data_IF_062788104607
#
_entry.id   IF_062788104607
#
_cell.length_a   1.000
_cell.length_b   1.000
_cell.length_c   1.000
_cell.angle_alpha   90.00
_cell.angle_beta   90.00
_cell.angle_gamma   90.00
#
_symmetry.space_group_name_H-M   'P 1'
#
loop_
_entity.id
_entity.type
_entity.pdbx_description
1 polymer ?
#
# COMPACT_ATOMS: atom_id res chain seq x y z
N UNK A 1 20.74 -37.14 -34.63
CA UNK A 1 20.93 -36.46 -34.18
C UNK A 1 21.15 -34.90 -34.97
N UNK A 2 20.41 -34.21 -35.23
CA UNK A 2 21.14 -33.05 -35.68
C UNK A 2 21.56 -31.86 -35.11
N UNK A 3 22.87 -31.76 -35.39
CA UNK A 3 23.41 -30.87 -34.61
C UNK A 3 23.18 -29.75 -34.55
N UNK A 4 22.43 -29.70 -33.25
CA UNK A 4 22.01 -28.12 -32.86
C UNK A 4 23.03 -26.94 -33.29
N UNK A 5 24.39 -27.31 -33.09
CA UNK A 5 25.51 -26.16 -33.56
C UNK A 5 25.68 -25.46 -35.03
N UNK A 6 25.15 -26.57 -35.89
CA UNK A 6 25.71 -25.79 -37.13
C UNK A 6 24.87 -24.80 -37.40
N UNK A 7 23.33 -24.68 -37.32
CA UNK A 7 22.51 -23.46 -38.08
C UNK A 7 21.43 -22.72 -36.65
N UNK A 8 22.44 -22.75 -35.36
CA UNK A 8 22.21 -21.84 -34.66
C UNK A 8 20.80 -22.40 -33.86
N UNK A 9 20.23 -23.52 -33.78
CA UNK A 9 18.79 -24.16 -33.00
C UNK A 9 18.21 -22.57 -32.98
N UNK A 10 17.03 -23.03 -31.93
CA UNK A 10 16.30 -22.14 -31.55
C UNK A 10 16.61 -21.04 -31.15
N UNK A 11 17.21 -20.70 -30.80
CA UNK A 11 18.62 -19.04 -30.54
C UNK A 11 18.59 -18.05 -31.90
N UNK A 12 19.12 -18.81 -33.12
CA UNK A 12 19.32 -18.70 -34.25
C UNK A 12 18.03 -18.70 -34.82
N UNK A 13 16.84 -19.51 -34.93
CA UNK A 13 15.61 -18.77 -35.29
C UNK A 13 15.06 -17.50 -34.71
N UNK A 14 15.09 -17.60 -33.40
CA UNK A 14 14.57 -16.25 -32.72
C UNK A 14 15.19 -14.97 -33.26
N UNK A 15 16.93 -14.77 -33.59
CA UNK A 15 17.41 -14.08 -34.07
C UNK A 15 16.72 -13.63 -35.30
N UNK A 16 16.70 -14.30 -35.98
CA UNK A 16 16.22 -14.23 -37.51
C UNK A 16 14.94 -13.47 -37.72
N UNK A 17 14.09 -14.31 -36.44
CA UNK A 17 12.49 -13.70 -36.52
C UNK A 17 12.40 -12.44 -36.36
N UNK A 18 13.53 -11.86 -35.14
CA UNK A 18 13.77 -10.70 -34.44
C UNK A 18 14.34 -9.68 -35.74
N UNK A 19 15.06 -9.75 -36.51
CA UNK A 19 15.60 -9.63 -37.43
C UNK A 19 13.80 -8.89 -38.82
N UNK A 20 12.73 -9.75 -39.20
CA UNK A 20 11.90 -9.08 -39.83
C UNK A 20 11.00 -8.40 -38.86
N UNK A 21 10.77 -8.30 -37.26
CA UNK A 21 10.09 -7.68 -36.80
C UNK A 21 8.71 -7.42 -36.86
N UNK A 22 7.71 -6.77 -35.88
CA UNK A 22 6.13 -7.10 -36.06
C UNK A 22 5.77 -6.54 -36.92
N UNK A 23 6.07 -5.49 -37.67
CA UNK A 23 5.36 -4.90 -38.80
C UNK A 23 5.45 -5.88 -39.99
N UNK A 24 6.09 -7.25 -39.94
CA UNK A 24 5.78 -8.38 -40.80
C UNK A 24 4.95 -9.16 -40.80
N UNK A 25 4.60 -9.23 -39.39
CA UNK A 25 3.45 -10.40 -39.14
C UNK A 25 2.19 -9.65 -38.74
N UNK A 26 1.98 -8.81 -38.39
CA UNK A 26 1.27 -7.80 -37.29
C UNK A 26 0.65 -6.32 -38.61
N UNK A 27 1.36 -6.53 -39.64
CA UNK A 27 1.23 -5.51 -40.41
C UNK A 27 1.19 -3.82 -39.65
N UNK A 28 1.50 -2.98 -40.51
CA UNK A 28 1.26 -1.53 -40.20
C UNK A 28 -0.13 -1.10 -39.35
N UNK A 29 0.42 0.12 -38.33
CA UNK A 29 -0.45 0.88 -37.43
C UNK A 29 -1.77 1.12 -38.34
N UNK A 30 -3.30 0.74 -37.81
CA UNK A 30 -4.43 1.71 -38.43
C UNK A 30 -4.75 0.83 -39.63
N UNK A 31 -3.94 -0.60 -40.20
CA UNK A 31 -4.75 -1.15 -41.55
C UNK A 31 -6.03 -2.19 -40.83
N UNK A 32 -6.91 -1.73 -41.98
CA UNK A 32 -8.30 -2.60 -41.67
C UNK A 32 -8.00 -4.14 -42.14
N UNK A 33 -7.78 -5.34 -41.01
CA UNK A 33 -7.55 -6.59 -41.17
C UNK A 33 -6.28 -6.80 -40.86
N UNK A 34 -5.29 -5.74 -39.87
CA UNK A 34 -4.44 -6.27 -39.15
C UNK A 34 -4.59 -7.13 -37.87
N UNK A 35 -4.17 -8.40 -37.77
CA UNK A 35 -3.98 -9.72 -37.19
C UNK A 35 -3.04 -9.22 -35.90
N UNK A 36 -3.66 -8.33 -34.49
CA UNK A 36 -2.68 -7.95 -34.09
C UNK A 36 -2.39 -9.58 -33.19
N UNK A 37 -1.22 -9.45 -32.29
CA UNK A 37 -0.89 -10.82 -31.71
C UNK A 37 0.02 -11.73 -32.37
N UNK A 38 -0.45 -11.38 -34.05
CA UNK A 38 0.61 -12.80 -34.62
C UNK A 38 2.07 -12.76 -34.16
N UNK A 39 2.57 -11.69 -34.05
CA UNK A 39 4.12 -11.22 -33.62
C UNK A 39 4.14 -12.22 -32.19
N UNK A 40 3.12 -11.62 -31.26
CA UNK A 40 3.21 -12.53 -29.91
C UNK A 40 3.33 -13.89 -30.17
N UNK A 41 2.46 -14.36 -31.16
CA UNK A 41 2.74 -15.81 -30.95
C UNK A 41 3.63 -16.63 -31.54
N UNK A 42 4.39 -15.76 -32.56
CA UNK A 42 5.75 -15.97 -33.16
C UNK A 42 6.61 -16.22 -31.92
N UNK A 43 6.77 -14.98 -31.31
CA UNK A 43 7.67 -14.74 -30.34
C UNK A 43 7.49 -16.22 -29.06
N UNK A 44 6.05 -16.85 -29.07
CA UNK A 44 5.74 -17.33 -28.22
C UNK A 44 6.52 -18.89 -28.30
N UNK A 45 6.15 -18.97 -29.65
CA UNK A 45 6.73 -20.42 -30.35
C UNK A 45 7.97 -20.38 -30.23
N UNK A 46 8.76 -18.95 -30.38
CA UNK A 46 10.47 -19.18 -30.55
C UNK A 46 10.49 -19.37 -28.90
N UNK A 47 10.25 -19.54 -27.63
CA UNK A 47 10.39 -19.60 -26.21
C UNK A 47 10.73 -18.22 -25.98
N UNK A 48 10.51 -16.96 -26.79
CA UNK A 48 10.49 -15.77 -26.33
C UNK A 48 9.64 -14.86 -25.91
N UNK A 49 9.50 -15.33 -24.32
CA UNK A 49 8.65 -14.92 -23.64
C UNK A 49 8.43 -13.73 -22.91
N UNK A 50 9.39 -12.93 -22.64
CA UNK A 50 9.69 -12.10 -22.34
C UNK A 50 9.08 -10.53 -23.67
N UNK A 51 9.55 -11.13 -24.57
CA UNK A 51 9.15 -10.10 -26.01
C UNK A 51 7.61 -10.50 -25.98
N UNK A 52 7.25 -11.92 -26.29
CA UNK A 52 6.35 -12.14 -26.36
C UNK A 52 5.23 -11.21 -25.22
N UNK A 53 4.94 -11.18 -24.50
CA UNK A 53 4.37 -10.59 -23.48
C UNK A 53 3.96 -8.96 -23.83
N UNK A 54 5.71 -8.41 -24.25
CA UNK A 54 5.53 -7.09 -23.93
C UNK A 54 4.78 -6.77 -25.66
N UNK A 55 5.38 -7.28 -26.55
CA UNK A 55 4.41 -7.23 -27.75
C UNK A 55 3.03 -7.14 -27.22
N UNK A 56 2.59 -8.22 -26.97
CA UNK A 56 0.72 -7.80 -26.73
C UNK A 56 0.65 -6.26 -25.83
N UNK A 57 1.58 -6.02 -24.63
CA UNK A 57 1.28 -5.23 -23.65
C UNK A 57 1.33 -3.71 -24.19
N UNK A 58 2.09 -3.40 -25.42
CA UNK A 58 2.14 -1.97 -25.98
C UNK A 58 0.87 -2.20 -26.73
N UNK A 59 -0.06 -2.73 -27.31
CA UNK A 59 -1.37 -2.85 -28.00
C UNK A 59 -2.84 -2.30 -26.59
N UNK A 60 -3.02 -1.47 -26.37
CA UNK A 60 -4.18 -1.63 -25.72
C UNK A 60 -5.44 -2.39 -25.76
N UNK A 61 -5.95 -2.83 -27.03
CA UNK A 61 -6.83 -3.72 -27.23
C UNK A 61 -6.03 -5.28 -26.76
N UNK A 62 -4.68 -5.74 -26.55
CA UNK A 62 -4.44 -6.66 -25.74
C UNK A 62 -3.75 -6.69 -24.58
N UNK A 63 -3.72 -5.60 -23.64
CA UNK A 63 -3.38 -5.25 -22.39
C UNK A 63 -3.48 -6.69 -21.80
N UNK A 64 -5.09 -7.08 -21.67
CA UNK A 64 -5.64 -7.57 -21.00
C UNK A 64 -5.02 -9.60 -21.15
N UNK A 65 -5.05 -9.67 -22.26
CA UNK A 65 -3.84 -10.79 -22.54
C UNK A 65 -2.43 -10.85 -22.23
N UNK A 66 -2.01 -9.28 -22.19
CA UNK A 66 -0.81 -9.59 -21.86
C UNK A 66 -0.09 -10.14 -20.20
N UNK A 67 -1.00 -9.49 -19.59
CA UNK A 67 -0.95 -9.53 -18.18
C UNK A 67 -1.14 -10.83 -17.81
N UNK A 68 -2.21 -11.63 -18.30
CA UNK A 68 -2.94 -12.79 -18.11
C UNK A 68 -1.85 -14.03 -18.64
N UNK A 69 -1.20 -13.84 -20.05
CA UNK A 69 -0.10 -14.46 -20.19
C UNK A 69 1.19 -14.24 -19.46
N UNK A 70 1.53 -13.09 -18.85
CA UNK A 70 2.78 -12.97 -17.74
C UNK A 70 2.45 -13.87 -16.64
N UNK A 71 1.17 -13.48 -16.16
CA UNK A 71 1.12 -14.67 -15.18
C UNK A 71 1.13 -16.22 -15.08
N UNK A 72 0.48 -16.44 -15.95
CA UNK A 72 0.56 -18.23 -16.52
C UNK A 72 1.92 -18.29 -17.23
N UNK A 73 3.07 -17.20 -17.90
CA UNK A 73 4.54 -17.69 -17.71
C UNK A 73 5.34 -17.72 -16.72
N UNK A 74 4.74 -16.93 -15.69
CA UNK A 74 5.28 -16.82 -14.30
C UNK A 74 4.89 -17.95 -13.68
N UNK A 75 3.99 -18.55 -13.27
CA UNK A 75 3.31 -19.76 -12.97
C UNK A 75 4.28 -20.94 -13.03
N UNK A 76 4.50 -21.15 -14.45
CA UNK A 76 5.04 -21.97 -14.85
C UNK A 76 6.83 -21.91 -15.20
N UNK A 77 7.40 -20.69 -14.57
CA UNK A 77 8.56 -20.53 -14.26
C UNK A 77 9.46 -20.50 -15.25
N UNK A 78 8.54 -19.75 -16.57
CA UNK A 78 9.04 -19.65 -17.95
C UNK A 78 9.59 -18.31 -18.11
N UNK A 79 9.16 -17.44 -17.20
CA UNK A 79 9.38 -15.80 -17.47
C UNK A 79 10.60 -14.94 -16.46
N UNK A 80 11.84 -14.63 -17.13
CA UNK A 80 13.60 -13.93 -16.26
C UNK A 80 12.44 -13.06 -15.96
N UNK A 81 12.60 -12.75 -14.45
CA UNK A 81 12.10 -11.49 -13.88
C UNK A 81 13.09 -10.71 -13.67
N UNK A 82 13.70 -9.24 -14.13
CA UNK A 82 14.94 -8.37 -13.53
C UNK A 82 15.02 -8.02 -12.35
N UNK A 83 16.03 -8.04 -12.29
CA UNK A 83 16.46 -6.95 -10.30
C UNK A 83 15.75 -6.06 -10.16
N UNK A 84 15.60 -5.52 -8.79
CA UNK A 84 14.84 -3.55 -8.61
C UNK A 84 16.09 -2.74 -9.55
N UNK A 85 17.37 -3.23 -9.83
CA UNK A 85 18.13 -2.14 -10.20
C UNK A 85 18.63 -2.16 -11.74
N UNK A 86 17.43 -3.57 -12.38
CA UNK A 86 17.54 -3.50 -14.13
C UNK A 86 16.07 -2.86 -14.36
N UNK A 87 15.32 -2.80 -13.56
CA UNK A 87 13.74 -2.29 -13.81
C UNK A 87 13.60 -0.69 -14.05
N UNK A 88 13.34 -0.85 -15.14
CA UNK A 88 12.83 0.53 -15.72
C UNK A 88 11.27 1.44 -14.70
N UNK A 89 11.07 2.51 -14.61
CA UNK A 89 9.59 2.61 -14.64
C UNK A 89 8.88 3.09 -15.81
N UNK A 90 9.59 3.16 -16.99
CA UNK A 90 9.31 3.13 -18.02
C UNK A 90 8.72 2.37 -18.81
N UNK A 91 9.55 1.02 -19.26
CA UNK A 91 8.72 0.17 -19.66
C UNK A 91 9.34 -0.91 -18.71
N UNK A 92 8.17 -2.42 -18.97
CA UNK A 92 8.04 -3.74 -18.22
C UNK A 92 9.32 -4.36 -18.55
N UNK A 93 9.86 -4.34 -20.16
CA UNK A 93 10.85 -4.90 -20.53
C UNK A 93 12.62 -4.36 -20.73
N UNK A 94 13.17 -5.16 -20.01
CA UNK A 94 14.44 -5.03 -19.71
C UNK A 94 15.11 -5.73 -20.98
N UNK A 95 16.39 -4.80 -21.91
CA UNK A 95 16.94 -5.66 -22.81
C UNK A 95 18.16 -5.03 -22.42
N UNK A 96 19.38 -6.28 -22.01
CA UNK A 96 20.56 -6.09 -21.70
C UNK A 96 21.49 -7.08 -23.09
N UNK A 97 22.48 -5.89 -23.13
CA UNK A 97 23.56 -6.30 -24.31
C UNK A 97 24.17 -8.23 -24.08
N UNK A 98 24.22 -7.69 -22.19
CA UNK A 98 25.38 -9.10 -21.55
C UNK A 98 23.90 -9.96 -20.99
N UNK A 99 22.83 -9.56 -20.44
CA UNK A 99 22.20 -10.54 -19.78
C UNK A 99 20.72 -11.14 -21.07
N UNK A 100 19.85 -12.08 -20.70
CA UNK A 100 18.76 -12.56 -21.88
C UNK A 100 17.62 -11.12 -21.44
N UNK A 101 16.84 -11.07 -22.19
CA UNK A 101 15.20 -10.20 -21.80
C UNK A 101 15.14 -10.91 -20.31
N UNK A 102 14.80 -9.68 -19.86
CA UNK A 102 13.72 -10.04 -18.79
C UNK A 102 12.63 -9.23 -18.69
N UNK A 103 11.05 -9.59 -17.62
CA UNK A 103 10.30 -9.23 -18.04
C UNK A 103 9.89 -8.57 -16.33
N UNK A 104 8.96 -7.31 -15.91
CA UNK A 104 8.86 -6.77 -14.72
C UNK A 104 7.29 -7.07 -14.69
N UNK A 105 7.14 -8.02 -13.82
CA UNK A 105 6.03 -8.83 -13.59
C UNK A 105 5.00 -7.54 -12.59
N UNK A 106 5.82 -7.29 -11.26
CA UNK A 106 5.29 -6.22 -10.82
C UNK A 106 5.09 -4.76 -11.71
N UNK A 107 5.50 -4.51 -12.41
CA UNK A 107 4.55 -3.33 -12.81
C UNK A 107 3.82 -3.38 -14.05
N UNK A 108 4.06 -4.82 -14.73
CA UNK A 108 2.53 -4.99 -15.76
C UNK A 108 1.79 -5.17 -14.34
N UNK A 109 1.37 -5.81 -13.26
CA UNK A 109 0.65 -5.71 -12.69
C UNK A 109 -0.15 -5.00 -11.69
N UNK A 110 0.84 -4.22 -11.34
CA UNK A 110 0.76 -2.58 -10.76
C UNK A 110 -0.12 -1.72 -11.92
N UNK A 111 0.59 -1.57 -13.09
CA UNK A 111 -0.19 -0.77 -13.93
C UNK A 111 -1.49 -1.12 -14.50
N UNK A 112 -1.61 -2.44 -14.59
CA UNK A 112 -3.00 -2.98 -15.17
C UNK A 112 -4.24 -2.84 -13.84
N UNK A 113 -3.77 -2.80 -12.23
CA UNK A 113 -4.47 -3.30 -11.48
C UNK A 113 -5.05 -1.91 -11.05
N UNK A 114 -4.15 -0.78 -10.73
CA UNK A 114 -4.19 0.96 -10.69
C UNK A 114 -5.23 1.72 -11.47
N UNK A 115 -5.85 0.42 -12.53
CA UNK A 115 -6.89 1.31 -12.99
C UNK A 115 -8.40 0.76 -12.70
N UNK A 116 -8.55 0.18 -11.69
CA UNK A 116 -9.55 -0.03 -11.01
C UNK A 116 -9.21 -0.49 -9.20
N UNK A 117 -8.16 -0.27 -9.06
CA UNK A 117 -7.94 0.12 -7.33
C UNK A 117 -9.06 0.85 -6.76
N UNK A 118 -9.15 1.94 -7.32
CA UNK A 118 -10.40 2.67 -6.07
C UNK A 118 -11.58 2.28 -6.40
N UNK A 119 -11.97 1.48 -7.64
CA UNK A 119 -13.14 1.25 -7.44
C UNK A 119 -13.38 -0.78 -6.77
N UNK A 120 -12.70 -1.52 -6.97
CA UNK A 120 -12.35 -2.65 -6.41
C UNK A 120 -11.01 -3.26 -6.19
N UNK A 121 -10.47 -2.81 -4.84
CA UNK A 121 -9.43 -2.87 -4.07
C UNK A 121 -8.72 -4.54 -4.08
N UNK A 122 -10.05 -5.16 -3.51
CA UNK A 122 -10.48 -6.57 -3.42
C UNK A 122 -9.69 -7.58 -4.45
N UNK A 123 -9.97 -7.21 -5.91
CA UNK A 123 -9.79 -7.65 -7.30
C UNK A 123 -8.34 -7.18 -7.63
N UNK A 124 -8.25 -5.97 -7.21
CA UNK A 124 -6.66 -5.36 -7.47
C UNK A 124 -5.85 -6.48 -7.07
N UNK A 125 -5.85 -6.44 -5.37
CA UNK A 125 -5.03 -7.37 -4.76
C UNK A 125 -4.61 -8.39 -5.30
N UNK A 126 -6.01 -9.28 -6.31
CA UNK A 126 -5.60 -11.12 -6.22
C UNK A 126 -4.39 -11.01 -7.55
N UNK A 127 -4.60 -9.90 -8.03
CA UNK A 127 -3.44 -9.82 -9.37
C UNK A 127 -2.03 -9.46 -8.71
N UNK A 128 -1.49 -8.31 -7.11
CA UNK A 128 -0.61 -8.37 -6.45
C UNK A 128 0.39 -9.44 -5.91
N UNK A 129 -0.85 -10.67 -5.54
CA UNK A 129 -0.83 -12.14 -5.11
C UNK A 129 0.25 -12.74 -6.20
N UNK A 130 -0.23 -12.54 -7.28
CA UNK A 130 0.39 -13.13 -8.81
C UNK A 130 1.85 -12.52 -8.72
N UNK A 131 2.29 -11.26 -8.12
CA UNK A 131 3.86 -10.95 -8.42
C UNK A 131 4.87 -12.02 -7.30
N UNK A 132 3.87 -12.89 -6.36
CA UNK A 132 4.89 -13.85 -5.41
C UNK A 132 5.43 -14.85 -6.06
N UNK A 133 4.47 -14.99 -7.69
CA UNK A 133 5.21 -16.47 -8.29
C UNK A 133 6.39 -16.69 -8.90
N UNK A 134 7.18 -15.55 -8.92
CA UNK A 134 8.41 -15.62 -8.93
C UNK A 134 9.26 -15.60 -7.91
N UNK A 135 9.01 -15.70 -6.57
CA UNK A 135 9.75 -15.71 -5.58
C UNK A 135 10.74 -17.11 -5.33
N UNK A 136 10.90 -17.84 -6.07
CA UNK A 136 11.66 -19.16 -6.43
C UNK A 136 13.14 -18.56 -6.99
N UNK A 137 13.21 -17.31 -7.50
CA UNK A 137 14.28 -16.97 -8.40
C UNK A 137 15.13 -16.40 -7.76
N UNK A 138 15.66 -16.77 -6.41
CA UNK A 138 17.12 -16.67 -5.53
C UNK A 138 16.44 -15.32 -5.31
N UNK A 139 17.72 -14.61 -4.99
CA UNK A 139 18.19 -13.16 -4.79
C UNK A 139 16.87 -12.48 -5.30
N UNK A 140 16.43 -12.41 -6.44
CA UNK A 140 15.62 -11.61 -7.44
C UNK A 140 13.94 -11.89 -6.64
N UNK A 141 13.85 -13.40 -6.60
CA UNK A 141 12.48 -13.63 -5.86
C UNK A 141 12.42 -13.21 -4.58
N UNK A 142 13.61 -12.62 -3.73
CA UNK A 142 13.20 -12.11 -2.64
C UNK A 142 12.66 -10.61 -2.59
N UNK A 143 13.72 -9.79 -3.63
CA UNK A 143 13.12 -8.63 -4.21
C UNK A 143 11.73 -8.50 -4.62
N UNK A 144 11.23 -9.47 -5.58
CA UNK A 144 9.87 -9.86 -6.22
C UNK A 144 8.65 -9.34 -4.78
N UNK A 145 8.99 -10.38 -3.49
CA UNK A 145 8.25 -10.90 -2.57
C UNK A 145 7.82 -9.23 -1.50
N UNK A 146 9.13 -8.60 -1.26
CA UNK A 146 8.99 -6.90 -1.32
C UNK A 146 8.28 -6.29 -1.61
N UNK A 147 8.46 -6.33 -2.98
CA UNK A 147 7.92 -5.48 -4.20
C UNK A 147 6.25 -5.67 -4.06
N UNK A 148 5.97 -7.06 -4.02
CA UNK A 148 4.61 -7.18 -3.70
C UNK A 148 3.59 -6.72 -2.39
N UNK A 149 5.03 -6.58 -1.11
CA UNK A 149 4.08 -6.11 0.13
C UNK A 149 3.99 -4.43 0.03
N UNK A 150 5.08 -3.88 -0.96
CA UNK A 150 4.96 -2.70 -1.24
C UNK A 150 3.64 -2.03 -2.30
N UNK A 151 3.32 -3.15 -2.88
CA UNK A 151 2.19 -2.87 -3.67
C UNK A 151 0.44 -2.90 -3.21
N UNK A 152 0.95 -3.98 -2.13
CA UNK A 152 -0.30 -4.33 -1.15
C UNK A 152 -0.42 -2.86 0.02
N UNK A 153 0.53 -2.46 -0.12
CA UNK A 153 0.32 -1.53 0.89
C UNK A 153 -0.02 -0.17 -0.11
N UNK A 154 0.27 0.06 -1.16
CA UNK A 154 -0.21 1.33 -2.04
C UNK A 154 -1.58 0.67 -2.24
N UNK A 155 -2.44 -0.48 -2.42
CA UNK A 155 -3.73 -0.55 -2.73
C UNK A 155 -4.44 -0.02 -1.18
N UNK A 156 -3.41 -0.41 -0.19
CA UNK A 156 -4.76 0.10 1.11
C UNK A 156 -4.83 1.59 1.02
N UNK A 157 -3.45 1.83 0.54
CA UNK A 157 -3.51 3.42 0.72
C UNK A 157 -4.50 4.22 -0.05
N UNK A 158 -4.83 3.33 -1.43
CA UNK A 158 -5.17 4.18 -2.61
C UNK A 158 -6.80 3.71 -2.70
N UNK A 159 -7.10 2.65 -2.00
CA UNK A 159 -8.65 2.04 -1.42
C UNK A 159 -9.38 3.49 -0.92
N UNK A 160 -10.75 3.31 -1.55
CA UNK A 160 -11.24 4.11 -1.43
C UNK A 160 -11.84 4.22 0.09
N UNK A 161 -11.57 4.82 1.36
CA UNK A 161 -11.86 5.04 2.50
C UNK A 161 -13.67 4.67 2.85
N UNK A 162 -14.29 3.05 2.94
CA UNK A 162 -15.54 2.46 3.15
C UNK A 162 -15.06 1.47 3.35
N UNK A 163 -16.23 1.04 3.40
CA UNK A 163 -16.68 -1.15 3.80
C UNK A 163 -15.88 -1.63 3.16
N UNK A 164 -15.81 -1.57 1.81
CA UNK A 164 -14.89 -2.39 1.02
C UNK A 164 -13.15 -2.48 1.72
N UNK A 165 -12.94 -1.27 1.87
CA UNK A 165 -11.58 -0.70 2.34
C UNK A 165 -11.48 -1.81 4.49
N UNK A 166 -12.62 -1.50 4.83
CA UNK A 166 -12.48 -2.83 5.77
C UNK A 166 -12.10 -4.13 6.02
N UNK A 167 -12.99 -4.18 4.62
CA UNK A 167 -12.76 -6.31 4.29
C UNK A 167 -11.35 -6.26 3.98
N UNK A 168 -10.78 -5.43 3.32
CA UNK A 168 -9.50 -5.37 2.44
C UNK A 168 -8.27 -5.42 4.12
N UNK A 169 -8.51 -4.66 5.15
CA UNK A 169 -7.86 -4.05 5.96
C UNK A 169 -7.41 -5.02 7.27
N UNK A 170 -9.25 -5.60 7.63
CA UNK A 170 -9.50 -6.19 8.60
C UNK A 170 -10.48 -5.12 9.40
N UNK A 171 -10.73 -5.70 10.01
CA UNK A 171 -11.55 -4.68 11.46
C UNK A 171 -12.52 -5.64 12.31
N UNK A 172 -13.20 -4.88 13.41
CA UNK A 172 -13.97 -5.94 14.23
C UNK A 172 -15.57 -6.08 14.14
N UNK A 173 -16.15 -6.39 14.13
CA UNK A 173 -17.82 -6.60 14.14
C UNK A 173 -17.68 -5.99 15.37
N UNK A 174 -19.14 -5.64 15.50
CA UNK A 174 -20.28 -4.84 16.54
C UNK A 174 -20.24 -6.02 17.87
N UNK A 175 -19.96 -6.94 17.54
CA UNK A 175 -19.67 -7.61 18.82
C UNK A 175 -18.03 -7.87 19.83
N UNK A 176 -17.44 -7.09 18.75
CA UNK A 176 -16.34 -6.74 19.34
C UNK A 176 -15.36 -7.95 18.86
N UNK A 177 -15.91 -9.36 17.99
CA UNK A 177 -14.96 -10.22 17.27
C UNK A 177 -14.21 -9.48 16.08
N UNK A 178 -12.94 -9.85 16.20
CA UNK A 178 -12.08 -9.40 15.02
C UNK A 178 -12.25 -10.09 13.93
N UNK A 179 -12.46 -9.95 12.82
CA UNK A 179 -12.86 -10.69 11.16
C UNK A 179 -11.10 -10.03 10.64
N UNK A 180 -10.35 -11.62 10.12
CA UNK A 180 -9.51 -11.34 9.01
C UNK A 180 -9.38 -10.62 8.00
N UNK A 181 -8.75 -9.60 7.41
CA UNK A 181 -9.03 -9.20 6.52
C UNK A 181 -8.43 -9.76 4.98
N UNK A 182 -8.82 -9.46 4.17
CA UNK A 182 -8.14 -10.06 2.80
C UNK A 182 -6.81 -10.10 2.63
N UNK A 183 -6.00 -9.51 3.16
CA UNK A 183 -4.60 -9.32 3.08
C UNK A 183 -3.91 -9.87 4.09
N UNK A 184 -4.61 -10.89 5.08
CA UNK A 184 -4.33 -11.54 5.86
C UNK A 184 -4.56 -12.62 5.63
N UNK A 185 -5.93 -12.79 5.09
CA UNK A 185 -6.07 -14.09 4.27
C UNK A 185 -4.87 -14.99 3.06
N UNK A 186 -4.69 -13.81 2.59
CA UNK A 186 -3.47 -13.78 1.60
C UNK A 186 -2.13 -13.87 2.31
N UNK A 187 -1.57 -13.67 2.95
CA UNK A 187 -0.54 -13.41 3.79
C UNK A 187 0.05 -14.48 3.35
N UNK A 188 0.14 -16.22 3.34
CA UNK A 188 0.94 -16.84 2.71
C UNK A 188 1.25 -16.45 1.34
N UNK A 189 0.68 -16.38 0.27
CA UNK A 189 0.53 -16.00 -1.35
C UNK A 189 2.17 -14.56 -1.48
N UNK A 190 1.82 -13.68 -0.13
CA UNK A 190 2.98 -13.09 0.05
C UNK A 190 4.19 -13.28 0.83
N UNK A 191 4.10 -14.85 0.99
CA UNK A 191 5.32 -14.73 1.61
C UNK A 191 5.30 -14.46 3.22
N UNK A 192 4.82 -14.39 3.44
CA UNK A 192 4.53 -13.77 5.22
C UNK A 192 3.97 -15.28 6.03
N UNK A 193 5.11 -15.75 6.70
CA UNK A 193 4.95 -16.97 7.74
C UNK A 193 3.91 -16.65 9.23
N UNK A 194 4.12 -15.51 9.25
CA UNK A 194 3.52 -15.64 10.47
C UNK A 194 3.26 -14.09 10.92
N UNK A 195 2.12 -14.08 11.88
CA UNK A 195 1.62 -13.01 12.44
C UNK A 195 2.22 -11.27 12.58
N UNK A 196 3.31 -11.93 12.81
CA UNK A 196 4.34 -11.04 13.23
C UNK A 196 4.90 -10.29 12.30
N UNK A 197 5.30 -10.88 11.16
CA UNK A 197 6.13 -10.47 9.50
C UNK A 197 4.84 -9.29 9.11
N UNK A 198 3.72 -10.14 9.38
CA UNK A 198 2.48 -9.29 8.60
C UNK A 198 1.97 -7.53 9.36
N UNK A 199 2.19 -8.27 10.60
CA UNK A 199 1.83 -6.78 11.54
C UNK A 199 3.59 -5.39 11.08
N UNK A 200 4.70 -6.20 10.65
CA UNK A 200 6.12 -5.28 10.77
C UNK A 200 5.68 -5.04 9.41
N UNK A 201 5.82 -6.07 8.20
CA UNK A 201 5.82 -5.53 7.02
C UNK A 201 4.19 -4.48 6.09
N UNK A 202 3.80 -5.12 6.70
CA UNK A 202 2.24 -4.55 5.83
C UNK A 202 1.56 -3.50 6.94
N UNK A 203 1.02 -4.15 8.01
CA UNK A 203 0.43 -2.94 9.44
C UNK A 203 0.88 -1.70 9.48
N UNK A 204 2.12 -1.84 10.06
CA UNK A 204 3.14 -0.53 10.55
C UNK A 204 3.73 0.21 9.46
N UNK A 205 3.87 -0.07 8.60
CA UNK A 205 4.21 0.36 7.25
C UNK A 205 3.15 1.10 6.56
N UNK A 206 1.51 0.34 6.35
CA UNK A 206 0.80 1.06 6.01
C UNK A 206 0.21 2.44 7.22
N UNK A 207 0.48 2.40 8.22
CA UNK A 207 -0.17 3.17 8.67
C UNK A 207 0.91 3.97 9.04
N UNK A 208 2.20 4.39 8.75
CA UNK A 208 2.89 5.26 8.50
C UNK A 208 2.25 6.10 7.11
N UNK A 209 2.52 5.29 6.15
CA UNK A 209 2.34 5.69 4.79
C UNK A 209 0.78 6.49 5.03
N UNK A 210 -0.38 6.01 5.49
CA UNK A 210 -1.97 6.54 5.97
C UNK A 210 -1.19 7.79 6.50
N UNK A 211 -0.61 7.73 7.66
CA UNK A 211 -0.19 9.32 8.11
C UNK A 211 0.40 10.33 7.30
N UNK A 212 1.44 10.29 6.67
CA UNK A 212 1.96 10.50 5.49
C UNK A 212 1.12 11.53 4.40
N UNK A 213 -0.06 10.94 4.11
CA UNK A 213 -0.86 11.25 3.17
C UNK A 213 -2.19 11.81 4.21
N UNK A 214 -1.89 12.17 4.91
CA UNK A 214 -3.06 13.07 5.70
C UNK A 214 -4.21 12.18 6.19
N UNK A 215 -3.98 10.72 5.68
CA UNK A 215 -5.58 9.46 6.35
C UNK A 215 -5.39 9.55 7.40
N UNK A 216 -5.87 10.19 8.28
CA UNK A 216 -5.65 10.08 10.41
C UNK A 216 -6.36 9.12 10.67
N UNK A 217 -7.52 8.99 9.81
CA UNK A 217 -8.82 8.05 10.95
C UNK A 217 -8.31 6.67 10.33
N UNK A 218 -7.47 5.95 9.27
CA UNK A 218 -7.56 4.93 8.57
C UNK A 218 -5.75 4.40 8.86
N UNK A 219 -4.96 5.70 9.16
CA UNK A 219 -3.40 5.46 10.21
C UNK A 219 -3.92 4.88 11.44
N UNK A 220 -4.83 5.68 12.06
CA UNK A 220 -5.46 4.79 13.53
C UNK A 220 -6.16 4.10 13.46
N UNK A 221 -7.18 3.42 13.06
CA UNK A 221 -7.51 1.82 12.48
C UNK A 221 -6.18 0.75 12.17
N UNK A 222 -5.42 1.22 11.39
CA UNK A 222 -4.40 0.12 11.30
C UNK A 222 -3.44 0.00 12.47
N UNK A 223 -3.23 1.01 13.31
CA UNK A 223 -2.17 1.23 14.41
C UNK A 223 -3.17 0.15 15.32
N UNK A 224 -4.36 0.50 15.96
CA UNK A 224 -5.44 -0.24 16.35
C UNK A 224 -5.46 -1.56 16.03
N UNK A 225 -5.44 -2.00 14.73
CA UNK A 225 -5.73 -3.75 14.64
C UNK A 225 -4.44 -3.93 15.08
N UNK A 226 -2.75 -3.64 14.69
CA UNK A 226 -1.77 -3.91 14.78
C UNK A 226 -1.52 -4.49 16.58
N UNK A 227 -2.56 -3.59 17.68
CA UNK A 227 -2.03 -3.83 19.16
C UNK A 227 -2.85 -4.75 19.27
N UNK A 228 -4.09 -5.37 18.66
CA UNK A 228 -4.99 -6.35 18.91
C UNK A 228 -4.35 -7.74 18.42
N UNK A 229 -3.54 -7.49 17.24
CA UNK A 229 -3.35 -8.85 16.68
C UNK A 229 -2.09 -9.53 17.48
N UNK A 230 -1.29 -8.82 18.42
CA UNK A 230 -0.27 -8.75 19.58
C UNK A 230 -1.08 -9.58 20.76
N UNK A 231 -2.38 -9.42 21.15
CA UNK A 231 -3.15 -10.05 21.74
C UNK A 231 -4.48 -10.94 21.01
N UNK A 232 -4.01 -12.37 22.10
CA UNK A 232 -5.37 -13.11 21.77
C UNK A 232 -6.76 -12.65 22.12
N UNK A 233 -7.72 -12.38 21.51
CA UNK A 233 -8.90 -12.37 21.26
C UNK A 233 -9.54 -11.80 22.88
N UNK A 234 -9.88 -10.08 22.90
CA UNK A 234 -10.51 -9.58 23.44
C UNK A 234 -11.17 -8.55 22.90
N UNK A 235 -12.52 -8.32 22.36
CA UNK A 235 -13.33 -7.55 21.91
C UNK A 235 -13.00 -6.49 22.32
N UNK A 236 -13.40 -5.23 21.84
CA UNK A 236 -14.83 -4.81 21.28
C UNK A 236 -13.96 -3.84 19.66
N UNK A 237 -15.43 -3.59 19.17
CA UNK A 237 -15.40 -3.40 17.86
C UNK A 237 -15.25 -1.30 18.00
N UNK A 238 -15.40 -1.24 16.36
CA UNK A 238 -15.20 0.13 15.90
C UNK A 238 -15.32 1.45 17.45
N UNK A 239 -14.42 1.57 17.82
CA UNK A 239 -14.41 2.29 19.06
C UNK A 239 -13.78 4.38 18.55
N UNK A 240 -14.61 4.51 18.97
CA UNK A 240 -14.93 6.48 19.60
C UNK A 240 -13.69 6.17 20.17
N UNK A 241 -12.88 7.49 19.86
CA UNK A 241 -11.62 7.99 20.86
C UNK A 241 -11.89 7.39 22.15
N UNK A 242 -12.80 8.13 22.59
CA UNK A 242 -12.73 7.45 23.87
C UNK A 242 -13.39 6.03 24.53
N UNK A 243 -13.36 5.33 23.89
CA UNK A 243 -13.11 3.76 23.45
C UNK A 243 -11.94 3.45 23.67
N UNK A 244 -11.43 3.66 22.64
CA UNK A 244 -10.07 3.72 22.22
C UNK A 244 -9.22 3.89 23.63
N UNK A 245 -9.23 5.18 24.04
CA UNK A 245 -8.10 5.84 25.64
C UNK A 245 -9.12 4.47 26.55
N UNK A 246 -10.24 3.90 26.91
CA UNK A 246 -10.51 3.23 28.04
C UNK A 246 -9.77 1.62 27.66
N UNK A 247 -9.62 1.74 26.76
CA UNK A 247 -9.09 0.52 26.42
C UNK A 247 -7.32 0.06 26.65
N UNK A 248 -6.93 1.80 26.17
CA UNK A 248 -5.62 2.06 26.32
C UNK A 248 -5.29 1.75 28.14
N UNK A 249 -6.36 2.30 28.88
CA UNK A 249 -6.43 2.90 30.22
C UNK A 249 -6.60 1.28 30.87
N UNK A 250 -7.41 0.49 30.52
CA UNK A 250 -7.31 -0.79 30.85
C UNK A 250 -5.93 -1.82 30.66
N UNK A 251 -4.98 -1.21 29.96
CA UNK A 251 -3.90 -2.26 29.48
C UNK A 251 -2.77 -1.44 29.92
N UNK A 252 -2.90 0.05 30.52
CA UNK A 252 -1.80 0.29 31.23
C UNK A 252 -0.52 0.71 30.10
N UNK A 253 -1.12 0.85 28.90
CA UNK A 253 -0.39 1.21 27.63
C UNK A 253 -0.12 2.73 27.18
N UNK A 254 -1.21 3.48 27.54
CA UNK A 254 -0.86 4.72 27.37
C UNK A 254 -0.55 5.54 28.65
N UNK A 255 0.78 5.74 29.27
CA UNK A 255 0.96 6.35 30.45
C UNK A 255 1.92 7.40 29.65
N UNK A 256 1.65 9.12 30.18
CA UNK A 256 2.67 9.77 29.92
C UNK A 256 1.24 11.25 29.19
N UNK A 257 2.40 12.09 28.97
CA UNK A 257 1.55 13.70 28.30
C UNK A 257 0.73 13.17 27.67
N UNK A 258 0.22 12.21 26.11
CA UNK A 258 -0.46 12.18 25.23
C UNK A 258 -1.82 12.00 25.92
N UNK A 259 -1.75 11.12 27.09
CA UNK A 259 -3.09 10.54 27.65
C UNK A 259 -3.67 11.41 28.00
N UNK A 260 -2.81 12.21 29.18
CA UNK A 260 -3.56 13.53 29.54
C UNK A 260 -4.32 14.58 28.64
N UNK A 261 -3.43 14.56 27.21
CA UNK A 261 -3.96 15.75 26.43
C UNK A 261 -5.14 15.14 25.61
N UNK A 262 -4.89 13.58 25.61
CA UNK A 262 -6.68 13.23 24.78
C UNK A 262 -7.57 13.32 25.65
N UNK A 263 -6.97 13.16 27.23
CA UNK A 263 -8.62 13.67 28.40
C UNK A 263 -9.34 14.97 27.80
N UNK A 264 -8.19 15.98 28.63
CA UNK A 264 -8.52 16.85 28.19
C UNK A 264 -9.04 17.30 26.62
N UNK A 265 -8.64 16.45 25.81
CA UNK A 265 -9.62 17.29 24.30
C UNK A 265 -10.91 16.31 24.09
N UNK A 266 -10.98 15.25 25.41
CA UNK A 266 -12.32 14.48 25.07
C UNK A 266 -12.98 15.52 25.56
N UNK A 267 -12.88 16.12 26.90
CA UNK A 267 -13.46 16.80 27.94
C UNK A 267 -14.17 18.10 27.54
N UNK A 268 -12.66 18.38 26.49
CA UNK A 268 -13.29 19.85 25.71
C UNK A 268 -14.76 19.51 25.07
N UNK A 269 -14.37 18.44 23.57
CA UNK A 269 -15.46 18.39 22.77
C UNK A 269 -16.95 17.88 23.76
N UNK A 270 -16.80 17.13 25.10
CA UNK A 270 -18.16 17.09 25.66
C UNK A 270 -18.74 18.46 26.22
N UNK A 271 -17.90 19.48 26.27
CA UNK A 271 -18.29 20.50 26.65
C UNK A 271 -18.94 21.39 25.61
N UNK A 272 -18.26 21.21 24.65
CA UNK A 272 -18.62 21.85 23.09
C UNK A 272 -19.60 21.21 22.40
N UNK A 273 -20.50 20.29 22.56
CA UNK A 273 -21.36 18.82 22.65
C UNK A 273 -22.62 19.60 23.46
N UNK A 274 -22.33 19.92 24.61
CA UNK A 274 -23.27 19.96 25.90
C UNK A 274 -23.54 21.49 25.98
N UNK A 275 -22.82 22.50 24.50
CA UNK A 275 -23.21 23.53 24.53
C UNK A 275 -24.73 23.48 23.34
N UNK A 276 -24.89 22.56 22.80
CA UNK A 276 -26.28 22.76 22.53
C UNK A 276 -26.97 21.51 23.04
N UNK A 277 -28.72 21.99 23.25
CA UNK A 277 -29.40 23.18 24.08
C UNK A 277 -29.26 22.91 25.79
N UNK A 278 -28.92 23.89 26.56
CA UNK A 278 -29.73 23.80 27.83
C UNK A 278 -29.60 23.68 29.19
N UNK A 279 -27.92 22.75 29.02
CA UNK A 279 -27.25 23.18 30.39
C UNK A 279 -25.78 23.77 30.48
N UNK A 280 -25.59 25.18 30.82
CA UNK A 280 -24.68 26.02 30.35
C UNK A 280 -23.69 25.74 31.90
N UNK A 281 -24.28 25.38 33.13
CA UNK A 281 -23.37 24.94 34.28
C UNK A 281 -22.67 24.01 34.10
N UNK A 282 -23.49 22.89 33.68
CA UNK A 282 -22.46 21.60 33.23
C UNK A 282 -21.07 21.56 32.31
N UNK A 283 -21.65 22.18 31.46
CA UNK A 283 -20.88 23.02 30.65
C UNK A 283 -19.79 23.98 31.07
N UNK A 284 -19.97 24.63 32.09
CA UNK A 284 -18.47 25.14 32.86
C UNK A 284 -18.02 24.79 33.74
N UNK A 285 -18.60 23.57 34.26
CA UNK A 285 -17.81 22.44 35.14
C UNK A 285 -16.82 21.70 34.75
N UNK A 286 -17.64 21.49 33.58
CA UNK A 286 -16.57 20.18 32.46
C UNK A 286 -15.58 21.07 31.83
N UNK A 287 -15.52 22.28 31.64
CA UNK A 287 -14.48 23.25 30.71
C UNK A 287 -13.35 23.73 32.59
N UNK A 288 -14.10 23.92 34.00
CA UNK A 288 -13.26 24.06 35.01
C UNK A 288 -12.21 23.04 34.84
N UNK A 289 -12.62 21.53 35.03
CA UNK A 289 -11.77 20.42 35.09
C UNK A 289 -11.06 20.39 33.88
N UNK A 290 -10.74 20.76 32.86
CA UNK A 290 -9.54 20.87 31.74
C UNK A 290 -8.18 21.84 32.49
N UNK A 291 -8.54 22.32 33.22
CA UNK A 291 -7.32 23.29 33.94
C UNK A 291 -7.31 24.56 33.06
N UNK A 292 -7.56 24.31 31.66
CA UNK A 292 -6.93 25.41 30.40
C UNK A 292 -7.42 26.90 30.02
N UNK A 293 -8.84 27.06 30.88
CA UNK A 293 -9.22 28.00 31.09
C UNK A 293 -9.53 28.35 32.83
N UNK A 294 -8.66 29.30 33.46
CA UNK A 294 -8.99 29.79 34.46
C UNK A 294 -10.03 30.67 35.07
N UNK A 295 -11.25 29.63 35.37
CA UNK A 295 -12.67 29.87 35.33
C UNK A 295 -12.50 30.93 36.84
N UNK A 296 -12.03 30.31 37.81
CA UNK A 296 -11.41 30.98 38.96
C UNK A 296 -10.25 31.32 39.61
N UNK A 297 -9.49 32.80 39.68
CA UNK A 297 -8.32 32.30 40.18
C UNK A 297 -7.92 34.32 40.09
N UNK A 298 -6.68 34.70 40.81
CA UNK A 298 -6.12 36.16 40.61
C UNK A 298 -5.69 36.45 39.30
N UNK A 299 -5.01 37.51 38.78
CA UNK A 299 -4.93 37.79 37.90
C UNK A 299 -3.03 37.25 37.54
N UNK A 300 -2.55 36.86 38.45
CA UNK A 300 -1.47 35.97 38.83
C UNK A 300 -1.38 34.74 38.06
N UNK A 301 -2.47 33.98 38.40
CA UNK A 301 -2.77 32.75 37.84
C UNK A 301 -3.22 32.83 36.42
N UNK A 302 -4.05 34.07 35.80
CA UNK A 302 -4.22 33.82 35.07
C UNK A 302 -3.18 34.33 33.61
N UNK A 303 -1.91 34.96 34.08
CA UNK A 303 -1.05 35.53 34.10
C UNK A 303 0.22 34.20 33.20
N UNK A 304 0.48 33.56 34.72
CA UNK A 304 1.17 32.34 34.40
C UNK A 304 0.83 31.40 33.14
N UNK A 305 -0.79 30.97 33.49
CA UNK A 305 -1.58 29.92 32.04
C UNK A 305 -1.14 31.08 30.88
N UNK A 306 -1.38 31.76 30.64
CA UNK A 306 -1.60 32.76 29.57
C UNK A 306 -0.04 32.65 29.31
N UNK A 307 1.02 32.84 30.10
CA UNK A 307 2.83 32.15 29.17
C UNK A 307 2.52 31.05 28.62
N UNK A 308 2.46 30.37 30.16
CA UNK A 308 2.26 28.68 29.61
C UNK A 308 1.68 28.30 28.50
N UNK A 309 0.31 29.17 28.06
CA UNK A 309 0.03 28.67 26.30
C UNK A 309 0.75 28.97 25.26
N UNK A 310 1.44 30.79 25.75
CA UNK A 310 1.89 31.06 24.58
C UNK A 310 3.24 30.56 24.18
N UNK A 311 4.33 30.04 25.24
CA UNK A 311 5.27 28.96 25.23
C UNK A 311 4.67 27.56 24.89
N UNK A 312 3.63 26.84 24.90
CA UNK A 312 3.46 25.73 24.10
C UNK A 312 3.11 26.44 22.94
N UNK A 313 1.98 27.15 22.46
CA UNK A 313 2.12 27.65 21.26
C UNK A 313 3.50 27.54 20.51
N UNK A 314 4.06 28.38 20.78
CA UNK A 314 5.10 28.85 20.00
C UNK A 314 6.16 27.60 20.06
N UNK A 315 5.87 26.57 20.58
CA UNK A 315 6.89 25.29 20.30
C UNK A 315 6.66 24.40 19.63
N UNK A 316 4.66 23.96 19.77
CA UNK A 316 3.91 23.83 18.41
C UNK A 316 4.72 24.54 17.11
N UNK A 317 4.43 25.86 17.07
CA UNK A 317 4.87 26.63 15.66
C UNK A 317 5.78 26.54 15.40
N UNK A 318 7.39 26.35 16.03
CA UNK A 318 8.27 26.20 15.78
C UNK A 318 8.83 24.34 15.10
N UNK A 319 7.67 23.44 15.68
CA UNK A 319 7.70 22.14 15.60
C UNK A 319 7.36 21.69 14.14
N UNK A 320 5.77 22.63 13.93
CA UNK A 320 5.53 22.68 12.64
C UNK A 320 6.35 23.11 11.54
N UNK A 321 7.02 24.37 11.51
CA UNK A 321 8.06 25.09 10.86
C UNK A 321 9.25 24.04 10.57
N UNK A 322 9.85 23.27 11.10
CA UNK A 322 10.20 22.06 11.11
C UNK A 322 10.19 20.80 10.39
N UNK A 323 9.03 20.39 10.30
CA UNK A 323 8.51 19.41 10.29
C UNK A 323 7.99 20.24 8.47
N UNK A 324 7.83 21.45 8.63
CA UNK A 324 7.79 21.82 6.85
C UNK A 324 9.14 22.18 6.37
N UNK A 325 10.07 22.48 7.16
CA UNK A 325 11.41 22.47 6.38
C UNK A 325 11.80 20.91 6.14
N UNK A 326 11.46 20.30 6.96
CA UNK A 326 11.95 18.60 6.14
C UNK A 326 10.70 18.50 5.18
N UNK A 327 9.87 18.53 5.22
CA UNK A 327 8.73 18.51 3.58
C UNK A 327 9.34 19.18 2.29
N UNK A 328 9.74 20.46 2.91
CA UNK A 328 10.55 20.87 1.36
C UNK A 328 11.61 20.68 1.11
N UNK A 329 12.59 20.55 1.65
CA UNK A 329 13.65 19.66 1.71
C UNK A 329 13.97 18.26 0.73
N UNK A 330 13.00 17.40 1.32
CA UNK A 330 12.56 16.47 0.15
C UNK A 330 11.90 16.60 -1.04
N UNK A 331 11.72 17.77 -1.71
CA UNK A 331 11.70 17.96 -2.93
C UNK A 331 12.65 18.39 -3.84
N UNK A 332 13.84 18.30 -3.50
CA UNK A 332 15.19 18.99 -3.96
C UNK A 332 16.30 17.96 -3.79
N UNK A 333 15.78 16.48 -4.67
CA UNK A 333 17.49 15.55 -4.63
C UNK A 333 16.81 14.48 -5.60
#
# INVERSE_FOLDING_TARGET
MIDEEEEGGLRGLAEGLLGYGERQFDGPPNQQGAKRGVWAGVLLMCGQFERAVTALWEHQETEVEAVHLAIALAYHGLLRIPSRAETSDMTPLSLSPVSPPALSLSTIIWRYSRQFVKMDAKEALQYVYCVGLAADQGAVGKEQIESAWELARRINVLGNSGPGWEELVGGFWPDGTRFSSVIEQGAALLGLKDTQQFNEHILVKAARNSEENDRIPEAIKLTTLRATTARSSRADGERTPAEILRNYERTNRAVGRDRDAVIRLLRIREAIDGKQPGRPEVTLEIMESTELIPLEGDVFHRTELAQTIADKVSAMVEQNEKTMDVKLGGIGG
#
